data_IF_425432360829
#
_entry.id   IF_425432360829
#
_cell.length_a   1.000
_cell.length_b   1.000
_cell.length_c   1.000
_cell.angle_alpha   90.00
_cell.angle_beta   90.00
_cell.angle_gamma   90.00
#
_symmetry.space_group_name_H-M   'P 1'
#
loop_
_entity.id
_entity.type
_entity.pdbx_description
1 polymer ?
#
# COMPACT_ATOMS: atom_id res chain seq x y z
N UNK A 1 -2.80 -0.61 5.39
CA UNK A 1 -1.65 0.25 5.84
C UNK A 1 -2.23 0.48 7.45
N UNK A 2 -3.45 1.50 7.56
CA UNK A 2 -3.94 1.49 8.97
C UNK A 2 -4.37 0.60 10.32
N UNK A 3 -4.54 -0.50 9.64
CA UNK A 3 -5.04 -1.85 10.18
C UNK A 3 -3.53 -2.39 10.72
N UNK A 4 -2.23 -2.64 9.93
CA UNK A 4 -1.41 -2.66 10.02
C UNK A 4 -0.29 -2.24 11.22
N UNK A 5 -0.50 -0.65 11.07
CA UNK A 5 -0.46 -0.20 12.18
C UNK A 5 -1.01 -0.18 13.48
N UNK A 6 -2.20 -0.39 13.73
CA UNK A 6 -2.82 -0.67 14.85
C UNK A 6 -2.84 -2.12 15.52
N UNK A 7 -2.16 -3.12 14.30
CA UNK A 7 -1.77 -4.68 14.96
C UNK A 7 -0.36 -4.39 15.80
N UNK A 8 0.47 -3.16 14.99
CA UNK A 8 1.57 -3.22 15.68
C UNK A 8 1.92 -2.06 16.65
N UNK A 9 0.69 -1.22 17.13
CA UNK A 9 0.87 -0.48 18.49
C UNK A 9 0.50 -0.84 19.38
N UNK A 10 1.30 -0.70 20.75
CA UNK A 10 0.73 -0.86 22.36
C UNK A 10 -0.40 -0.28 22.64
N UNK A 11 -1.65 -1.07 22.18
CA UNK A 11 -2.91 -0.88 22.76
C UNK A 11 -3.06 -0.60 24.16
N UNK A 12 -2.05 -0.75 25.41
CA UNK A 12 -2.25 -0.57 26.20
C UNK A 12 -1.91 1.05 26.39
N UNK A 13 -1.23 1.98 25.74
CA UNK A 13 -1.24 3.24 25.38
C UNK A 13 -1.78 3.86 24.57
N UNK A 14 -2.12 3.14 23.32
CA UNK A 14 -2.82 4.13 22.58
C UNK A 14 -4.16 2.95 21.83
N UNK A 15 -5.05 3.52 21.96
CA UNK A 15 -6.55 2.86 21.73
C UNK A 15 -6.72 3.30 20.69
N UNK A 16 -7.59 2.82 19.30
CA UNK A 16 -8.07 3.09 17.84
C UNK A 16 -9.53 3.01 17.99
N UNK A 17 -10.36 3.96 17.66
CA UNK A 17 -11.78 3.37 17.48
C UNK A 17 -11.80 4.11 15.97
N UNK A 18 -12.49 3.43 15.18
CA UNK A 18 -12.83 3.87 13.64
C UNK A 18 -14.09 4.56 13.29
N UNK A 19 -14.31 5.23 12.81
CA UNK A 19 -15.17 5.79 12.07
C UNK A 19 -15.21 5.46 10.32
N UNK A 20 -16.37 5.40 10.47
CA UNK A 20 -16.13 4.87 8.46
C UNK A 20 -17.39 5.41 7.83
N UNK A 21 -17.64 5.72 6.63
CA UNK A 21 -18.76 6.64 5.85
C UNK A 21 -19.53 5.42 5.03
N UNK A 22 -18.49 4.43 4.50
CA UNK A 22 -19.07 3.40 3.86
C UNK A 22 -19.74 2.25 4.24
N UNK A 23 -20.41 1.23 4.06
CA UNK A 23 -20.38 0.04 4.72
C UNK A 23 -19.14 -0.95 4.00
N UNK A 24 -18.75 -0.84 2.84
CA UNK A 24 -18.20 -2.17 2.33
C UNK A 24 -16.33 -2.00 2.87
N UNK A 25 -16.56 -0.98 4.29
CA UNK A 25 -15.58 -1.48 4.93
C UNK A 25 -15.53 -2.27 5.84
N UNK A 26 -17.00 -3.14 6.30
CA UNK A 26 -17.14 -4.17 6.85
C UNK A 26 -16.46 -5.49 6.99
N UNK A 27 -15.39 -5.96 5.72
CA UNK A 27 -14.83 -7.14 5.62
C UNK A 27 -13.41 -7.17 6.35
N UNK A 28 -12.70 -5.56 7.01
CA UNK A 28 -11.88 -5.48 7.86
C UNK A 28 -12.95 -5.24 9.66
N UNK A 29 -13.90 -5.39 9.96
CA UNK A 29 -15.11 -4.96 11.07
C UNK A 29 -14.13 -6.17 12.17
N UNK A 30 -14.51 -7.74 11.71
CA UNK A 30 -13.80 -8.58 12.80
C UNK A 30 -12.37 -8.51 13.33
N UNK A 31 -11.05 -8.46 12.15
CA UNK A 31 -10.19 -7.94 12.71
C UNK A 31 -9.86 -6.61 13.86
N UNK A 32 -10.69 -5.68 13.63
CA UNK A 32 -10.75 -4.07 14.29
C UNK A 32 -11.48 -4.58 15.18
N UNK A 33 -12.49 -5.60 15.26
CA UNK A 33 -13.46 -5.63 17.03
C UNK A 33 -12.51 -6.62 17.39
N UNK A 34 -11.43 -7.64 17.26
CA UNK A 34 -10.91 -8.36 17.51
C UNK A 34 -10.35 -7.76 18.31
N UNK A 35 -9.23 -6.87 17.36
CA UNK A 35 -8.29 -5.79 18.38
C UNK A 35 -8.79 -5.06 19.64
N UNK A 36 -10.43 -4.88 19.91
CA UNK A 36 -10.67 -4.28 20.48
C UNK A 36 -11.51 -2.89 20.23
N UNK A 37 -11.18 -2.44 19.18
CA UNK A 37 -11.66 -1.31 18.57
C UNK A 37 -13.06 -1.40 18.36
N UNK A 38 -13.76 -0.52 18.52
CA UNK A 38 -15.51 0.13 18.12
C UNK A 38 -15.56 0.83 16.45
N UNK A 39 -16.08 0.46 16.34
CA UNK A 39 -16.37 1.06 14.74
C UNK A 39 -18.32 1.79 14.47
N UNK A 40 -17.60 2.97 14.19
CA UNK A 40 -19.13 4.24 14.44
C UNK A 40 -19.34 4.10 12.69
N UNK A 41 -20.63 4.99 12.65
CA UNK A 41 -20.89 5.23 11.09
C UNK A 41 -21.69 6.57 10.88
N UNK A 42 -20.73 6.86 9.62
CA UNK A 42 -21.45 8.52 9.66
C UNK A 42 -21.97 8.65 8.42
N UNK A 43 -22.91 9.87 8.39
CA UNK A 43 -23.75 9.94 6.51
C UNK A 43 -22.36 10.01 5.68
N UNK A 44 -22.38 9.23 4.51
CA UNK A 44 -21.67 9.21 3.15
C UNK A 44 -21.59 10.72 2.72
N UNK A 45 -20.84 11.52 2.48
CA UNK A 45 -20.85 12.85 2.04
C UNK A 45 -21.42 12.58 0.19
N UNK A 46 -22.54 13.20 -0.03
CA UNK A 46 -23.02 13.10 -1.32
C UNK A 46 -23.00 14.56 -2.11
N UNK A 47 -22.24 15.76 -1.07
CA UNK A 47 -22.32 16.74 -1.82
C UNK A 47 -23.29 17.96 -1.83
N UNK A 48 -24.59 17.13 -1.58
CA UNK A 48 -25.71 17.97 -1.14
C UNK A 48 -26.41 18.17 0.23
N UNK A 49 -25.62 16.98 0.84
CA UNK A 49 -26.49 16.51 2.37
C UNK A 49 -25.18 16.98 3.32
N UNK A 50 -24.44 18.46 3.42
CA UNK A 50 -23.79 19.03 3.95
C UNK A 50 -24.27 18.93 5.84
N UNK A 51 -25.74 19.50 5.67
CA UNK A 51 -25.71 19.74 6.85
C UNK A 51 -26.27 18.70 7.59
N UNK A 52 -26.95 17.36 6.92
CA UNK A 52 -26.67 16.10 7.85
C UNK A 52 -25.54 15.47 8.51
N UNK A 53 -24.06 16.02 7.93
CA UNK A 53 -23.04 15.33 7.68
C UNK A 53 -22.56 16.29 8.45
N UNK A 54 -22.72 17.60 8.89
CA UNK A 54 -22.29 18.11 10.30
C UNK A 54 -23.10 17.97 11.10
N UNK A 55 -24.09 17.94 10.96
CA UNK A 55 -24.82 17.18 12.45
C UNK A 55 -24.47 16.49 12.87
N UNK A 56 -24.48 15.19 12.62
CA UNK A 56 -23.60 13.86 12.62
C UNK A 56 -22.74 13.76 13.58
N UNK A 57 -21.46 14.46 12.91
CA UNK A 57 -20.40 15.13 13.73
C UNK A 57 -19.82 15.86 14.53
N UNK A 58 -20.74 17.09 15.07
CA UNK A 58 -20.95 16.99 16.27
C UNK A 58 -21.65 16.76 16.94
N UNK A 59 -22.68 15.64 16.47
CA UNK A 59 -23.41 15.09 17.78
C UNK A 59 -22.99 13.72 18.15
N UNK A 60 -21.60 13.16 17.21
CA UNK A 60 -20.88 12.36 17.84
C UNK A 60 -19.78 12.70 18.61
N UNK A 61 -19.19 14.13 18.54
CA UNK A 61 -18.48 14.48 19.57
C UNK A 61 -18.50 14.70 21.03
N UNK A 62 -20.09 15.51 20.54
CA UNK A 62 -20.79 15.79 21.94
C UNK A 62 -21.11 14.60 22.94
N UNK A 63 -21.25 13.94 22.38
CA UNK A 63 -21.80 12.16 22.66
C UNK A 63 -20.55 11.33 23.25
N UNK A 64 -19.40 11.67 23.00
CA UNK A 64 -17.96 11.18 22.54
C UNK A 64 -16.93 12.18 23.08
N UNK A 65 -17.04 13.12 24.15
CA UNK A 65 -15.92 13.49 24.78
C UNK A 65 -14.72 12.84 25.43
N UNK A 66 -14.72 11.89 25.39
CA UNK A 66 -13.30 11.08 25.83
C UNK A 66 -12.40 11.18 24.67
N UNK A 67 -12.63 10.99 23.30
CA UNK A 67 -12.10 10.68 22.41
C UNK A 67 -11.03 12.47 22.03
N UNK A 68 -9.68 12.52 22.17
CA UNK A 68 -8.41 13.55 22.21
C UNK A 68 -8.46 13.84 21.04
N UNK A 69 -8.15 12.87 20.43
CA UNK A 69 -7.45 12.55 18.82
C UNK A 69 -8.58 12.15 17.83
N UNK A 70 -8.05 12.74 16.65
CA UNK A 70 -8.68 12.55 15.64
C UNK A 70 -7.77 12.43 13.91
N UNK A 71 -7.42 11.18 13.60
CA UNK A 71 -6.70 11.18 12.69
C UNK A 71 -7.27 10.42 11.57
N UNK A 72 -7.67 11.59 10.35
CA UNK A 72 -8.35 11.21 8.99
C UNK A 72 -7.66 10.86 8.20
N UNK A 73 -7.94 9.61 7.66
CA UNK A 73 -7.69 8.57 6.38
C UNK A 73 -8.39 9.53 5.13
N UNK A 74 -9.36 10.29 5.20
CA UNK A 74 -10.05 10.87 4.28
C UNK A 74 -9.69 12.00 3.72
N UNK A 75 -9.81 12.02 2.60
CA UNK A 75 -9.23 13.35 1.88
C UNK A 75 -10.58 14.60 1.74
N UNK A 76 -11.22 14.17 0.65
CA UNK A 76 -11.99 15.33 0.25
C UNK A 76 -13.35 15.97 1.49
N UNK A 77 -13.88 14.53 2.22
CA UNK A 77 -14.73 15.92 3.24
C UNK A 77 -14.09 15.79 4.61
N UNK A 78 -13.32 15.46 4.78
CA UNK A 78 -12.24 15.42 5.96
C UNK A 78 -12.08 17.27 6.38
N UNK A 79 -12.13 17.89 5.56
CA UNK A 79 -12.41 19.84 5.46
C UNK A 79 -13.97 20.25 6.12
N UNK A 80 -14.90 19.06 6.30
CA UNK A 80 -16.17 19.38 6.66
C UNK A 80 -16.20 19.18 8.47
N UNK A 81 -15.35 18.30 8.99
CA UNK A 81 -15.40 17.46 10.22
C UNK A 81 -14.26 17.82 11.29
N UNK A 82 -13.39 17.89 10.44
CA UNK A 82 -11.47 18.35 11.28
C UNK A 82 -12.10 19.54 11.99
N UNK A 83 -12.55 21.09 11.41
CA UNK A 83 -13.13 21.96 11.97
C UNK A 83 -13.95 22.04 12.93
N UNK A 84 -14.74 20.86 13.05
CA UNK A 84 -15.60 20.44 13.69
C UNK A 84 -15.18 19.78 15.18
N UNK A 85 -14.30 18.89 14.77
CA UNK A 85 -13.47 17.58 16.20
C UNK A 85 -12.78 19.05 17.05
N UNK A 86 -12.30 19.93 15.91
CA UNK A 86 -11.16 21.60 16.83
C UNK A 86 -11.94 21.97 17.78
N UNK A 87 -13.31 22.22 17.22
CA UNK A 87 -14.17 23.01 18.55
C UNK A 87 -14.59 22.09 19.78
N UNK A 88 -14.32 21.56 19.53
CA UNK A 88 -14.60 20.25 20.54
C UNK A 88 -13.46 19.71 21.43
N UNK A 89 -11.60 20.73 20.85
CA UNK A 89 -10.87 20.44 21.33
C UNK A 89 -10.00 19.15 21.53
N UNK A 90 -10.30 18.23 20.18
CA UNK A 90 -9.76 17.09 19.25
C UNK A 90 -8.40 17.88 18.80
N UNK A 91 -6.99 17.30 18.95
CA UNK A 91 -6.19 17.58 18.25
C UNK A 91 -6.46 16.77 16.73
N UNK A 92 -6.57 17.19 15.41
CA UNK A 92 -6.64 16.71 14.42
C UNK A 92 -5.24 16.45 13.73
N UNK A 93 -5.30 15.68 12.80
CA UNK A 93 -4.22 14.79 11.93
C UNK A 93 -4.97 14.47 10.77
N UNK A 94 -5.06 15.00 9.62
CA UNK A 94 -4.73 14.68 8.26
C UNK A 94 -3.95 14.13 7.29
N UNK A 95 -3.89 12.64 7.01
CA UNK A 95 -2.86 11.53 6.87
C UNK A 95 -3.42 11.42 4.84
N UNK A 96 -2.23 11.64 3.61
CA UNK A 96 -2.07 11.40 2.57
C UNK A 96 -1.34 10.59 2.02
N UNK A 97 -2.34 9.28 1.48
CA UNK A 97 -1.67 8.36 0.47
C UNK A 97 -1.59 8.38 -0.25
N UNK A 98 -1.86 9.45 -1.70
CA UNK A 98 -1.64 9.20 -2.89
C UNK A 98 -1.06 10.71 -3.21
N UNK A 99 0.06 10.40 -4.29
CA UNK A 99 0.38 11.34 -5.07
C UNK A 99 -0.72 12.15 -5.93
N UNK A 100 -1.78 11.61 -6.44
CA UNK A 100 -2.83 12.43 -7.74
C UNK A 100 -4.26 11.90 -7.42
N UNK A 101 -5.30 12.31 -8.00
CA UNK A 101 -6.53 12.11 -8.65
C UNK A 101 -6.59 11.99 -10.21
N UNK A 102 -5.55 11.47 -10.32
CA UNK A 102 -5.76 11.61 -12.01
C UNK A 102 -6.11 12.29 -12.81
N UNK A 103 -6.23 12.37 -13.97
CA UNK A 103 -5.98 13.55 -15.16
C UNK A 103 -7.33 13.66 -14.84
N UNK A 104 -7.54 15.03 -15.59
CA UNK A 104 -9.23 15.65 -16.48
C UNK A 104 -9.82 16.13 -15.32
N UNK A 105 -11.21 16.92 -15.86
CA UNK A 105 -11.77 17.54 -15.54
C UNK A 105 -12.46 17.48 -13.77
N UNK A 106 -12.80 16.59 -13.42
CA UNK A 106 -13.14 15.43 -12.75
C UNK A 106 -11.96 15.67 -11.60
N UNK A 107 -10.74 15.57 -11.43
CA UNK A 107 -9.50 15.21 -11.16
C UNK A 107 -9.33 17.11 -10.48
N UNK A 108 -9.19 18.06 -11.40
CA UNK A 108 -9.21 19.35 -10.90
C UNK A 108 -10.18 20.27 -10.11
N UNK A 109 -11.71 19.55 -10.21
CA UNK A 109 -12.37 19.56 -9.10
C UNK A 109 -11.83 18.80 -7.68
N UNK A 110 -11.87 17.65 -7.85
CA UNK A 110 -11.15 17.07 -6.91
C UNK A 110 -10.39 17.99 -6.05
N UNK A 111 -9.35 18.49 -6.71
CA UNK A 111 -7.79 19.35 -6.02
C UNK A 111 -8.53 20.61 -5.68
N UNK A 112 -9.49 21.52 -6.13
CA UNK A 112 -9.71 22.49 -5.78
C UNK A 112 -10.87 22.00 -3.93
N UNK A 113 -11.30 20.99 -4.46
CA UNK A 113 -11.94 20.58 -3.29
C UNK A 113 -11.36 20.13 -1.93
N UNK A 114 -10.25 19.93 -2.19
CA UNK A 114 -8.97 19.44 -1.22
C UNK A 114 -8.19 20.47 -0.76
N UNK A 115 -8.04 21.72 -1.53
CA UNK A 115 -7.65 22.87 -0.78
C UNK A 115 -7.61 23.71 0.33
N UNK A 116 -8.61 23.43 0.95
CA UNK A 116 -9.09 23.55 2.27
C UNK A 116 -8.31 22.74 3.22
N UNK A 117 -8.36 21.89 3.05
CA UNK A 117 -7.84 20.79 3.93
C UNK A 117 -5.96 21.41 4.45
N UNK A 118 -5.28 21.87 3.84
CA UNK A 118 -4.34 22.99 3.99
C UNK A 118 -4.45 23.55 5.46
N UNK A 119 -5.74 23.90 5.74
CA UNK A 119 -5.61 24.82 6.76
C UNK A 119 -7.05 24.17 7.94
N UNK A 120 -7.43 23.00 7.64
CA UNK A 120 -8.54 21.72 8.12
C UNK A 120 -7.97 21.48 9.74
N UNK A 121 -6.87 21.01 9.59
CA UNK A 121 -5.93 20.61 10.72
C UNK A 121 -4.57 20.97 11.43
N UNK A 122 -4.58 20.28 12.82
CA UNK A 122 -3.16 21.01 13.43
C UNK A 122 -2.16 20.30 12.69
N UNK A 123 -1.85 19.21 12.81
CA UNK A 123 -1.19 18.21 11.98
C UNK A 123 -1.26 17.40 10.89
N UNK A 124 0.04 17.42 9.68
CA UNK A 124 -0.31 16.56 8.66
C UNK A 124 0.43 15.83 8.25
N UNK A 125 0.36 14.70 7.97
CA UNK A 125 1.32 13.25 7.69
C UNK A 125 0.77 12.90 6.26
N UNK A 126 1.67 12.00 5.48
CA UNK A 126 2.08 11.76 4.15
C UNK A 126 2.26 10.58 4.13
N UNK A 127 2.39 9.51 3.11
CA UNK A 127 2.95 8.41 2.90
C UNK A 127 4.29 8.82 2.42
N UNK A 128 4.57 9.39 1.73
CA UNK A 128 5.91 10.27 0.78
C UNK A 128 5.85 11.98 0.78
N UNK A 129 7.24 12.39 0.32
CA UNK A 129 7.32 14.06 0.66
C UNK A 129 5.93 14.27 -0.71
N UNK A 130 6.19 13.80 -1.64
CA UNK A 130 5.11 13.95 -2.99
C UNK A 130 3.65 13.98 -2.42
N UNK A 131 3.62 13.02 -1.88
CA UNK A 131 1.87 13.08 -1.52
C UNK A 131 1.59 13.89 -0.45
N UNK A 132 2.89 14.73 0.22
CA UNK A 132 2.52 15.85 1.33
C UNK A 132 2.17 16.89 0.50
N UNK A 133 3.85 17.34 -0.25
CA UNK A 133 3.23 18.66 -1.71
C UNK A 133 1.55 18.48 -1.95
N UNK A 134 1.82 17.80 -2.65
CA UNK A 134 0.66 17.35 -3.89
C UNK A 134 -0.68 17.76 -2.86
N UNK A 135 -0.94 17.10 -1.81
CA UNK A 135 -2.10 17.71 -1.18
C UNK A 135 -1.92 18.95 0.12
N UNK A 136 -1.29 18.71 0.87
CA UNK A 136 -1.29 20.38 1.59
C UNK A 136 -0.17 21.38 0.88
N UNK A 137 0.58 20.90 -0.76
CA UNK A 137 0.94 22.03 -0.86
C UNK A 137 2.68 22.43 0.01
N UNK A 138 3.87 23.07 -0.85
CA UNK A 138 4.85 22.87 -0.40
C UNK A 138 5.41 23.59 0.82
N UNK A 139 4.18 24.68 1.51
CA UNK A 139 4.21 25.10 2.48
C UNK A 139 4.37 24.67 4.12
N UNK A 140 3.33 23.56 3.76
CA UNK A 140 2.49 22.76 4.58
C UNK A 140 3.72 21.74 4.79
N UNK A 141 4.09 21.23 3.46
CA UNK A 141 5.30 19.70 3.78
C UNK A 141 6.45 20.21 3.97
N UNK A 142 6.51 21.28 4.08
CA UNK A 142 8.02 21.66 5.03
C UNK A 142 7.76 22.34 6.04
N UNK A 143 7.03 22.15 6.82
CA UNK A 143 6.13 22.68 7.88
C UNK A 143 7.25 21.72 9.21
N UNK A 144 7.12 21.96 10.19
CA UNK A 144 7.27 21.17 11.51
C UNK A 144 6.10 20.33 12.04
N UNK A 145 4.91 20.95 11.38
CA UNK A 145 3.94 19.95 11.64
C UNK A 145 3.63 18.95 10.31
N UNK A 146 4.27 18.92 9.49
CA UNK A 146 4.02 17.64 8.73
C UNK A 146 5.46 16.71 9.07
N UNK A 147 4.90 15.12 8.67
CA UNK A 147 4.97 14.67 9.04
C UNK A 147 5.06 13.25 8.10
N UNK A 148 6.26 12.54 7.70
CA UNK A 148 6.59 11.67 6.35
C UNK A 148 6.27 10.15 7.68
N UNK A 149 4.82 9.45 7.10
CA UNK A 149 4.46 8.16 7.48
C UNK A 149 4.60 6.99 6.84
N UNK A 150 5.61 6.50 6.41
CA UNK A 150 5.79 5.57 5.16
C UNK A 150 4.90 4.62 4.85
N UNK A 151 4.12 3.53 4.31
CA UNK A 151 3.40 3.00 3.88
C UNK A 151 4.09 1.48 4.65
N UNK A 152 4.74 1.30 5.63
CA UNK A 152 5.73 0.33 6.20
C UNK A 152 4.99 -1.14 6.25
N UNK A 153 6.00 -1.90 6.04
CA UNK A 153 5.71 -3.35 6.37
C UNK A 153 6.41 -3.97 7.91
N UNK A 154 5.84 -4.95 8.09
CA UNK A 154 6.23 -5.86 8.65
C UNK A 154 7.62 -6.35 8.21
N UNK A 155 8.78 -6.13 8.35
CA UNK A 155 9.78 -6.50 7.48
C UNK A 155 10.15 -7.77 8.04
N UNK A 156 10.36 -7.95 9.11
CA UNK A 156 10.83 -9.56 10.13
C UNK A 156 9.81 -10.66 9.34
N UNK A 157 8.34 -10.38 8.45
CA UNK A 157 7.70 -11.26 8.50
C UNK A 157 8.10 -11.41 6.64
N UNK A 158 9.12 -11.06 6.08
CA UNK A 158 9.48 -10.29 4.49
C UNK A 158 11.05 -11.41 4.93
N UNK A 159 11.58 -11.65 5.78
CA UNK A 159 12.87 -12.30 6.05
C UNK A 159 12.85 -13.64 5.12
N UNK A 160 13.96 -13.55 4.41
CA UNK A 160 13.82 -15.19 4.26
C UNK A 160 14.20 -16.24 4.46
N UNK A 161 13.59 -16.77 4.84
CA UNK A 161 13.44 -18.23 5.01
C UNK A 161 13.37 -19.52 4.08
N UNK A 162 14.90 -20.57 4.53
CA UNK A 162 14.72 -21.48 3.43
C UNK A 162 13.44 -22.90 3.62
N UNK A 163 13.24 -22.57 4.93
CA UNK A 163 12.52 -23.81 5.14
C UNK A 163 10.80 -23.38 4.85
N UNK A 164 10.69 -22.03 5.11
CA UNK A 164 8.96 -21.67 3.85
C UNK A 164 9.64 -21.89 2.53
N UNK A 165 10.91 -21.15 2.26
CA UNK A 165 10.55 -21.42 0.46
C UNK A 165 10.44 -22.71 0.15
N UNK A 166 11.69 -24.11 0.53
CA UNK A 166 11.54 -25.48 0.22
C UNK A 166 9.63 -25.76 0.10
N UNK A 167 9.44 -25.78 1.31
CA UNK A 167 7.72 -25.78 1.62
C UNK A 167 7.06 -25.79 0.30
N UNK A 168 7.11 -24.44 0.25
CA UNK A 168 6.29 -23.11 -0.98
C UNK A 168 6.50 -23.78 -2.09
N UNK A 169 7.86 -24.44 -2.81
CA UNK A 169 8.22 -24.65 -4.16
C UNK A 169 7.83 -26.04 -3.60
N UNK A 170 7.66 -27.00 -2.86
CA UNK A 170 7.34 -28.53 -2.90
C UNK A 170 5.53 -28.33 -3.45
N UNK A 171 4.73 -27.42 -2.12
CA UNK A 171 3.38 -27.26 -2.47
C UNK A 171 3.10 -26.43 -4.12
N UNK A 172 3.95 -26.04 -4.57
CA UNK A 172 3.88 -25.93 -5.85
C UNK A 172 3.99 -26.36 -7.18
N UNK A 173 4.82 -27.49 -7.07
CA UNK A 173 5.90 -28.51 -7.60
C UNK A 173 6.32 -27.39 -8.69
N UNK A 174 7.74 -26.99 -8.00
CA UNK A 174 8.50 -25.63 -8.71
C UNK A 174 9.88 -25.93 -7.94
N UNK A 175 10.09 -27.16 -7.36
CA UNK A 175 11.39 -27.34 -6.29
C UNK A 175 12.78 -27.19 -7.34
N UNK A 176 12.69 -27.51 -8.92
CA UNK A 176 13.89 -26.92 -9.75
C UNK A 176 13.88 -26.37 -10.47
N UNK A 177 12.52 -25.21 -10.56
CA UNK A 177 12.20 -24.55 -11.43
C UNK A 177 12.72 -23.05 -10.95
N UNK A 178 12.67 -22.30 -12.02
CA UNK A 178 12.88 -20.38 -12.24
C UNK A 178 11.69 -20.04 -11.81
N UNK A 179 11.43 -19.25 -10.63
CA UNK A 179 10.13 -18.94 -9.98
C UNK A 179 9.85 -17.36 -10.32
N UNK A 180 9.58 -16.29 -11.07
CA UNK A 180 8.89 -15.30 -11.76
C UNK A 180 7.32 -14.94 -10.89
N UNK A 181 7.46 -13.75 -10.09
CA UNK A 181 5.95 -13.36 -9.56
C UNK A 181 6.13 -11.55 -9.44
N UNK A 182 4.50 -11.75 -10.23
CA UNK A 182 4.05 -10.21 -10.28
C UNK A 182 3.15 -10.06 -9.41
N UNK A 183 3.11 -9.37 -8.07
CA UNK A 183 1.72 -9.17 -7.31
C UNK A 183 1.10 -7.39 -7.59
N UNK A 184 0.03 -7.73 -7.24
CA UNK A 184 -0.72 -6.33 -7.48
C UNK A 184 -2.12 -6.63 -7.69
N UNK A 185 -2.91 -5.14 -7.60
CA UNK A 185 -4.31 -5.57 -7.95
C UNK A 185 -4.13 -5.66 -9.64
N UNK A 186 -5.02 -6.35 -10.44
CA UNK A 186 -5.97 -6.85 -11.45
C UNK A 186 -6.44 -5.61 -12.09
N UNK A 187 -5.16 -4.38 -12.52
CA UNK A 187 -5.31 -3.21 -13.21
C UNK A 187 -4.52 -3.22 -14.62
N UNK A 188 -4.83 -2.47 -15.22
CA UNK A 188 -4.07 -1.58 -16.52
C UNK A 188 -2.59 -1.34 -16.15
N UNK A 189 -2.82 -0.65 -14.97
CA UNK A 189 -1.66 0.39 -14.39
C UNK A 189 -0.14 -0.50 -14.31
N UNK A 190 -0.70 -2.36 -13.73
CA UNK A 190 0.07 -2.93 -13.34
C UNK A 190 0.58 -3.56 -14.55
N UNK A 191 0.18 -3.52 -15.64
CA UNK A 191 0.83 -4.18 -16.95
C UNK A 191 0.69 -5.29 -17.52
N UNK A 192 -0.04 -6.55 -16.86
CA UNK A 192 -0.32 -7.96 -16.93
C UNK A 192 -0.30 -8.53 -18.51
N UNK A 193 -0.36 -7.87 -19.37
CA UNK A 193 -0.74 -8.53 -20.72
C UNK A 193 0.80 -8.18 -21.07
N UNK A 194 1.79 -7.11 -21.10
CA UNK A 194 3.22 -7.05 -21.02
C UNK A 194 3.91 -8.36 -20.85
N UNK A 195 3.69 -8.90 -19.39
CA UNK A 195 4.13 -9.69 -18.50
C UNK A 195 3.81 -10.96 -19.09
N UNK A 196 2.33 -11.39 -19.36
CA UNK A 196 2.13 -12.52 -20.32
C UNK A 196 2.65 -12.43 -21.45
N UNK A 197 3.09 -11.12 -22.72
CA UNK A 197 3.72 -11.22 -23.78
C UNK A 197 4.85 -11.69 -23.90
N UNK A 198 5.85 -11.33 -22.45
CA UNK A 198 7.05 -11.54 -22.39
C UNK A 198 7.38 -12.73 -22.00
N UNK A 199 6.74 -13.53 -20.43
CA UNK A 199 6.79 -14.61 -20.27
C UNK A 199 6.51 -15.91 -21.43
N UNK A 200 5.25 -15.77 -22.42
CA UNK A 200 5.14 -16.61 -23.62
C UNK A 200 6.35 -16.96 -24.43
N UNK A 201 7.02 -15.73 -24.84
CA UNK A 201 8.67 -15.80 -25.52
C UNK A 201 9.55 -16.36 -23.95
N UNK A 202 9.66 -15.78 -23.39
CA UNK A 202 10.59 -16.87 -22.22
C UNK A 202 10.17 -18.14 -22.03
N UNK A 203 9.30 -18.43 -22.08
CA UNK A 203 8.88 -20.12 -21.55
C UNK A 203 9.27 -20.85 -22.67
N UNK A 204 9.37 -20.38 -24.12
CA UNK A 204 9.67 -21.52 -24.96
C UNK A 204 11.44 -21.91 -25.08
N UNK A 205 11.81 -20.19 -24.28
CA UNK A 205 13.53 -20.19 -24.71
C UNK A 205 13.80 -21.20 -23.26
N UNK A 206 12.87 -21.03 -22.14
CA UNK A 206 13.55 -21.83 -20.54
C UNK A 206 12.59 -22.53 -20.10
N UNK A 207 11.90 -23.89 -20.54
CA UNK A 207 10.61 -24.51 -20.19
C UNK A 207 10.90 -24.43 -18.68
N UNK A 208 11.62 -24.26 -18.41
CA UNK A 208 11.96 -24.81 -16.57
C UNK A 208 11.05 -23.22 -15.89
N UNK A 209 11.36 -22.37 -16.60
CA UNK A 209 10.20 -21.30 -16.20
C UNK A 209 9.04 -21.16 -15.25
N UNK A 210 8.54 -20.58 -14.47
CA UNK A 210 7.08 -20.47 -14.23
C UNK A 210 6.49 -19.13 -13.46
N UNK A 211 5.64 -18.66 -13.95
CA UNK A 211 5.35 -17.08 -13.36
C UNK A 211 3.74 -17.32 -12.81
N UNK A 212 4.41 -16.87 -11.27
CA UNK A 212 2.96 -16.48 -10.50
C UNK A 212 2.68 -15.03 -10.68
N UNK A 213 1.29 -15.15 -10.75
CA UNK A 213 0.24 -13.88 -10.85
C UNK A 213 -0.64 -13.44 -9.51
N UNK A 214 -0.05 -12.65 -8.73
CA UNK A 214 -1.56 -12.66 -7.74
C UNK A 214 -1.81 -11.52 -7.07
N UNK A 215 -2.86 -11.50 -7.12
CA UNK A 215 -3.60 -10.29 -7.33
C UNK A 215 -5.25 -10.67 -7.10
N UNK A 216 -6.10 -9.41 -7.31
CA UNK A 216 -7.45 -9.56 -7.81
C UNK A 216 -8.14 -8.25 -8.48
N UNK A 217 -8.92 -7.83 -9.07
CA UNK A 217 -9.07 -6.34 -9.96
C UNK A 217 -10.12 -6.89 -11.10
N UNK A 218 -10.13 -5.82 -11.48
CA UNK A 218 -11.07 -5.77 -12.81
C UNK A 218 -10.64 -6.42 -14.53
N UNK A 219 -9.58 -6.72 -14.05
CA UNK A 219 -8.58 -7.49 -15.26
C UNK A 219 -9.03 -8.49 -14.82
N UNK A 220 -9.35 -9.50 -14.01
CA UNK A 220 -9.19 -10.71 -13.51
C UNK A 220 -9.80 -11.58 -14.15
N UNK A 221 -10.77 -11.77 -14.90
CA UNK A 221 -11.56 -12.90 -16.19
C UNK A 221 -11.02 -12.49 -17.05
N UNK A 222 -10.51 -11.27 -18.14
CA UNK A 222 -8.94 -11.41 -19.43
C UNK A 222 -8.07 -11.76 -18.85
N UNK A 223 -7.40 -11.99 -17.84
CA UNK A 223 -5.99 -12.38 -17.74
C UNK A 223 -6.18 -13.67 -18.06
N UNK A 224 -7.27 -14.55 -16.78
CA UNK A 224 -7.10 -15.81 -16.87
C UNK A 224 -7.91 -16.44 -18.12
N UNK A 225 -8.62 -15.70 -18.87
CA UNK A 225 -9.24 -16.02 -20.18
C UNK A 225 -7.82 -16.38 -21.56
N UNK A 226 -6.77 -15.19 -20.97
CA UNK A 226 -5.46 -14.85 -22.31
C UNK A 226 -4.57 -15.84 -21.65
N UNK A 227 -4.58 -16.44 -20.56
CA UNK A 227 -3.59 -17.26 -20.26
C UNK A 227 -4.52 -18.48 -21.11
N UNK A 228 -5.43 -19.19 -20.83
CA UNK A 228 -6.21 -20.07 -21.27
C UNK A 228 -5.90 -20.35 -23.04
N UNK A 229 -6.75 -19.49 -23.11
CA UNK A 229 -6.82 -19.28 -24.85
C UNK A 229 -4.92 -19.49 -25.55
N UNK A 230 -4.29 -19.02 -24.81
CA UNK A 230 -2.56 -18.51 -25.68
C UNK A 230 -1.82 -20.16 -24.80
N UNK A 231 -2.82 -21.36 -24.44
CA UNK A 231 -2.05 -22.54 -23.70
C UNK A 231 -0.93 -22.69 -22.44
N UNK A 232 -1.18 -21.13 -22.05
CA UNK A 232 -0.05 -20.75 -20.71
C UNK A 232 -0.06 -21.52 -19.02
N UNK A 233 -1.55 -22.22 -18.98
CA UNK A 233 -1.48 -22.78 -17.69
C UNK A 233 -0.77 -23.50 -17.55
N UNK A 234 -0.03 -24.30 -18.08
CA UNK A 234 0.42 -25.13 -17.35
C UNK A 234 1.71 -24.55 -16.45
N UNK A 235 2.63 -23.22 -16.83
CA UNK A 235 3.47 -22.47 -16.64
C UNK A 235 3.01 -21.38 -16.00
N UNK A 236 1.84 -20.71 -15.92
CA UNK A 236 1.63 -19.70 -15.51
C UNK A 236 -0.16 -19.83 -14.69
N UNK A 237 0.65 -19.19 -13.23
CA UNK A 237 -0.09 -19.62 -12.11
C UNK A 237 -1.36 -18.04 -11.56
N UNK A 238 -2.25 -17.98 -11.69
CA UNK A 238 -2.66 -17.25 -11.14
C UNK A 238 -3.56 -17.40 -9.80
N UNK A 239 -3.36 -16.51 -8.57
CA UNK A 239 -3.37 -17.00 -7.44
C UNK A 239 -4.06 -15.63 -6.72
N UNK A 240 -5.51 -15.81 -6.45
CA UNK A 240 -6.60 -14.77 -6.00
C UNK A 240 -6.60 -14.49 -4.41
N UNK A 241 -6.56 -13.16 -3.90
CA UNK A 241 -6.79 -13.04 -2.38
C UNK A 241 -5.95 -14.04 -1.55
N UNK A 242 -4.88 -13.89 -1.70
CA UNK A 242 -3.78 -14.41 -0.69
C UNK A 242 -3.29 -13.28 0.39
N UNK A 243 -3.03 -13.98 1.29
CA UNK A 243 -2.80 -13.53 2.67
C UNK A 243 -1.34 -13.80 3.05
N UNK A 244 -0.43 -14.61 2.06
CA UNK A 244 0.73 -15.18 2.51
C UNK A 244 1.72 -14.71 1.02
N UNK A 245 1.19 -13.55 0.83
CA UNK A 245 2.28 -12.83 -0.26
C UNK A 245 3.54 -12.74 0.50
N UNK A 246 3.91 -12.70 1.46
CA UNK A 246 5.21 -12.89 1.81
C UNK A 246 5.80 -14.42 1.78
N UNK A 247 5.23 -15.66 1.73
CA UNK A 247 5.63 -16.45 1.14
C UNK A 247 6.17 -17.05 -0.13
N UNK A 248 5.17 -16.30 -0.72
CA UNK A 248 4.94 -16.94 -1.82
C UNK A 248 6.55 -15.65 -2.68
N UNK A 249 6.68 -14.70 -2.13
CA UNK A 249 7.95 -13.82 -2.17
C UNK A 249 9.68 -14.62 -2.26
N UNK A 250 9.43 -15.48 -0.91
CA UNK A 250 10.39 -16.27 -0.44
C UNK A 250 10.47 -16.89 -1.41
N UNK A 251 9.38 -18.22 -1.99
CA UNK A 251 9.61 -18.86 -2.86
C UNK A 251 9.94 -18.62 -4.30
N UNK A 252 9.96 -17.25 -4.87
CA UNK A 252 10.25 -16.92 -6.14
C UNK A 252 11.67 -16.90 -6.42
N UNK A 253 12.24 -16.56 -7.53
CA UNK A 253 13.17 -16.16 -7.83
C UNK A 253 14.07 -14.71 -8.34
N UNK A 254 12.67 -14.05 -9.66
CA UNK A 254 12.53 -12.86 -9.10
C UNK A 254 11.24 -12.47 -9.04
N UNK A 255 10.61 -10.89 -8.97
CA UNK A 255 9.90 -10.40 -8.99
C UNK A 255 9.80 -9.29 -9.92
N UNK A 256 8.46 -9.28 -10.58
CA UNK A 256 8.46 -8.74 -12.32
C UNK A 256 7.49 -7.41 -11.52
N UNK A 257 7.60 -6.30 -11.95
CA UNK A 257 6.79 -4.68 -11.80
C UNK A 257 6.87 -4.65 -13.09
N UNK A 258 6.26 -4.70 -14.01
CA UNK A 258 6.49 -4.06 -15.54
C UNK A 258 5.33 -2.76 -15.61
N UNK A 259 5.13 -2.32 -14.41
CA UNK A 259 3.69 -1.10 -14.49
C UNK A 259 4.01 0.16 -15.84
N UNK A 260 3.27 0.46 -15.95
CA UNK A 260 2.97 2.02 -16.42
C UNK A 260 3.19 2.53 -15.99
N UNK A 261 2.74 3.04 -14.90
CA UNK A 261 2.79 4.02 -13.85
C UNK A 261 2.97 3.77 -12.29
N UNK A 262 4.03 4.01 -11.63
CA UNK A 262 3.22 3.94 -9.92
C UNK A 262 4.31 4.72 -9.00
N UNK A 263 3.91 5.25 -7.96
CA UNK A 263 4.42 6.23 -7.03
C UNK A 263 5.33 4.95 -6.09
N UNK A 264 5.37 5.25 -5.03
CA UNK A 264 6.06 4.34 -3.28
C UNK A 264 5.05 2.82 -3.65
N UNK A 265 5.20 1.87 -4.62
CA UNK A 265 5.04 0.60 -4.16
C UNK A 265 5.08 -0.41 -2.89
N UNK A 266 4.18 -0.88 -2.38
CA UNK A 266 4.05 -1.23 -1.22
C UNK A 266 4.66 -2.85 -1.29
N UNK A 267 4.17 -3.39 -2.68
CA UNK A 267 4.32 -4.87 -2.83
C UNK A 267 5.73 -4.63 -3.65
N UNK A 268 6.33 -3.77 -4.19
CA UNK A 268 8.26 -3.70 -4.33
C UNK A 268 9.18 -3.32 -2.88
N UNK A 269 8.59 -2.66 -2.49
CA UNK A 269 9.27 -3.26 -0.67
C UNK A 269 9.33 -4.15 -0.27
N UNK A 270 7.85 -4.81 -0.49
CA UNK A 270 7.82 -5.98 0.28
C UNK A 270 8.64 -7.08 -0.19
N UNK A 271 9.14 -7.03 -1.37
CA UNK A 271 9.85 -7.88 -2.51
C UNK A 271 11.36 -7.61 -2.14
N UNK A 272 11.48 -6.09 -1.96
CA UNK A 272 13.40 -5.75 -1.51
C UNK A 272 13.31 -6.98 -0.01
N UNK A 273 12.38 -6.69 0.68
CA UNK A 273 12.72 -6.93 2.03
C UNK A 273 13.21 -8.12 2.18
N UNK A 274 12.27 -9.12 1.35
CA UNK A 274 12.46 -10.10 1.05
C UNK A 274 13.90 -10.66 0.35
N UNK A 275 14.69 -9.19 0.29
CA UNK A 275 15.92 -9.91 -0.99
C UNK A 275 16.03 -10.45 -2.15
N UNK A 276 14.57 -10.42 -2.93
CA UNK A 276 14.08 -10.70 -4.44
C UNK A 276 15.01 -9.95 -4.97
N UNK A 277 16.08 -10.36 -6.39
CA UNK A 277 16.18 -9.35 -7.28
C UNK A 277 14.72 -9.11 -7.93
N UNK A 278 14.24 -7.91 -8.12
CA UNK A 278 13.36 -6.97 -8.58
C UNK A 278 13.28 -6.60 -9.80
N UNK A 279 12.68 -6.99 -11.11
CA UNK A 279 13.08 -6.53 -11.92
C UNK A 279 11.31 -5.19 -12.47
N UNK A 280 12.07 -3.94 -12.17
CA UNK A 280 10.79 -2.92 -12.24
C UNK A 280 10.85 -1.98 -13.35
N UNK A 281 9.84 -1.50 -13.92
CA UNK A 281 9.43 -0.34 -14.91
C UNK A 281 10.60 1.09 -14.76
N UNK A 282 10.83 1.71 -15.30
CA UNK A 282 11.43 2.90 -15.34
C UNK A 282 10.65 3.79 -15.21
N UNK A 283 8.96 3.46 -15.05
CA UNK A 283 8.08 4.48 -15.29
C UNK A 283 7.42 4.15 -13.13
N UNK A 284 8.56 3.35 -12.60
CA UNK A 284 8.22 3.30 -11.31
C UNK A 284 8.77 3.88 -10.72
N UNK A 285 8.55 5.12 -9.32
CA UNK A 285 8.73 6.11 -9.10
C UNK A 285 10.78 5.46 -8.46
N UNK A 286 11.85 6.12 -8.56
CA UNK A 286 13.01 5.40 -8.12
C UNK A 286 13.27 5.91 -6.74
N UNK A 287 12.00 6.52 -5.60
CA UNK A 287 12.14 5.66 -4.27
C UNK A 287 11.68 4.75 -4.05
N UNK A 288 11.15 4.01 -4.89
CA UNK A 288 11.19 2.69 -4.37
C UNK A 288 12.44 2.05 -4.32
N UNK A 289 13.70 2.23 -4.84
CA UNK A 289 15.21 1.96 -4.64
C UNK A 289 15.84 1.69 -3.45
N UNK A 290 15.59 1.26 -2.49
CA UNK A 290 15.77 1.65 -1.22
C UNK A 290 17.66 0.49 -0.93
N UNK A 291 17.69 -0.66 -1.70
CA UNK A 291 18.56 -1.62 -2.02
C UNK A 291 18.61 -1.50 -3.01
N UNK A 292 19.88 -3.05 -3.40
CA UNK A 292 20.59 -2.77 -4.73
C UNK A 292 20.23 -4.54 -5.21
N UNK A 293 19.28 -4.78 -5.07
CA UNK A 293 18.11 -5.89 -5.53
C UNK A 293 17.55 -5.39 -7.01
N UNK A 294 17.06 -3.94 -6.57
CA UNK A 294 15.91 -3.34 -7.80
C UNK A 294 16.81 -2.88 -9.46
N UNK A 295 16.71 -3.59 -10.40
CA UNK A 295 17.05 -3.32 -11.43
C UNK A 295 15.45 -2.63 -12.34
N UNK A 296 16.05 -0.83 -12.39
CA UNK A 296 14.75 -0.48 -13.49
C UNK A 296 14.96 -0.56 -15.32
N UNK A 297 14.42 -1.24 -15.66
CA UNK A 297 14.13 -1.44 -17.16
C UNK A 297 12.76 -0.35 -18.04
N UNK A 298 13.17 0.14 -18.93
CA UNK A 298 12.01 0.34 -20.02
C UNK A 298 11.66 -0.75 -20.43
N UNK A 299 10.44 -0.89 -20.74
CA UNK A 299 8.98 -1.38 -20.91
C UNK A 299 9.55 -2.01 -22.68
N UNK A 300 10.27 -2.72 -22.96
CA UNK A 300 11.33 -3.19 -23.93
C UNK A 300 11.46 -4.80 -23.73
N UNK A 301 10.56 -6.07 -24.52
CA UNK A 301 11.02 -7.28 -24.21
C UNK A 301 12.28 -7.60 -23.86
N UNK A 302 12.74 -7.26 -25.32
CA UNK A 302 14.60 -7.97 -24.88
C UNK A 302 15.22 -8.03 -24.14
N UNK A 303 14.81 -6.37 -22.96
CA UNK A 303 15.89 -5.98 -22.31
C UNK A 303 15.43 -6.78 -20.28
N UNK A 304 13.75 -6.84 -20.83
CA UNK A 304 13.38 -7.60 -19.51
C UNK A 304 13.51 -9.09 -19.42
N UNK A 305 13.70 -10.04 -21.04
CA UNK A 305 14.44 -11.36 -21.33
C UNK A 305 15.60 -11.17 -20.73
N UNK A 306 16.47 -10.63 -21.29
CA UNK A 306 17.93 -10.30 -20.90
C UNK A 306 18.31 -10.73 -19.40
N UNK A 307 17.39 -9.86 -18.74
CA UNK A 307 17.53 -9.09 -17.27
C UNK A 307 17.19 -10.60 -16.37
N UNK A 308 15.89 -11.20 -16.97
CA UNK A 308 15.39 -12.52 -16.58
C UNK A 308 16.16 -14.13 -16.71
N UNK A 309 17.29 -13.95 -17.46
CA UNK A 309 18.18 -14.70 -17.73
C UNK A 309 19.34 -15.03 -16.58
N UNK A 310 20.17 -13.76 -16.20
CA UNK A 310 20.53 -13.32 -15.44
C UNK A 310 20.91 -14.27 -13.96
N UNK A 311 21.77 -14.51 -12.87
CA UNK A 311 21.81 -15.14 -12.32
C UNK A 311 21.05 -14.36 -11.36
N UNK A 312 20.35 -15.13 -10.24
CA UNK A 312 19.64 -14.23 -9.00
C UNK A 312 20.73 -14.75 -8.01
N UNK A 313 20.46 -13.38 -7.07
CA UNK A 313 21.23 -13.61 -5.67
C UNK A 313 20.36 -12.88 -4.80
N UNK A 314 19.62 -13.68 -3.92
CA UNK A 314 19.29 -13.16 -2.33
C UNK A 314 20.53 -12.61 -1.83
N UNK A 315 20.17 -11.43 -0.69
CA UNK A 315 20.94 -11.03 0.43
C UNK A 315 20.10 -10.59 1.65
N UNK A 316 20.29 -10.06 2.77
CA UNK A 316 19.66 -9.65 3.69
C UNK A 316 19.24 -8.31 3.25
N UNK A 317 18.25 -7.57 3.21
CA UNK A 317 17.93 -6.54 3.05
C UNK A 317 17.15 -5.79 3.99
N UNK A 318 16.28 -6.25 4.88
CA UNK A 318 15.79 -6.02 5.96
C UNK A 318 16.01 -4.79 6.66
N UNK A 319 17.45 -4.74 7.20
CA UNK A 319 17.67 -4.04 7.64
C UNK A 319 18.33 -2.28 7.48
N UNK A 320 18.02 -2.74 5.94
CA UNK A 320 18.32 -1.13 4.91
C UNK A 320 16.98 -1.21 4.69
N UNK A 321 15.81 -1.77 4.74
CA UNK A 321 14.69 -1.51 4.67
C UNK A 321 14.27 -0.80 5.87
N UNK A 322 14.07 -1.12 7.06
CA UNK A 322 14.08 -0.46 8.14
C UNK A 322 14.82 0.83 8.53
N UNK A 323 15.92 0.88 8.21
CA UNK A 323 16.70 1.80 8.22
C UNK A 323 15.69 3.45 7.21
N UNK A 324 15.04 2.96 6.46
CA UNK A 324 14.46 3.39 5.57
C UNK A 324 13.23 3.91 5.54
N UNK A 325 12.61 3.53 7.14
CA UNK A 325 11.55 4.06 7.77
C UNK A 325 10.66 3.19 7.40
N UNK A 326 10.73 2.04 6.71
CA UNK A 326 9.26 0.98 6.19
C UNK A 326 9.03 -0.21 7.03
N UNK A 327 9.93 -0.12 8.60
CA UNK A 327 9.45 -0.77 9.65
C UNK A 327 8.18 -0.53 9.93
N UNK A 328 7.06 -1.31 10.05
CA UNK A 328 6.04 -1.18 10.60
C UNK A 328 5.95 -0.70 11.95
N UNK A 329 6.91 -2.08 13.29
CA UNK A 329 6.99 -1.71 14.06
C UNK A 329 8.07 -0.01 14.72
N UNK A 330 8.76 -0.05 14.18
CA UNK A 330 9.16 1.42 14.10
C UNK A 330 8.41 2.30 13.72
N UNK A 331 7.73 2.50 13.17
CA UNK A 331 6.47 3.43 12.67
C UNK A 331 5.54 3.32 13.75
N UNK A 332 4.82 2.07 14.47
CA UNK A 332 3.90 2.01 15.52
C UNK A 332 4.38 2.63 16.80
N UNK A 333 5.75 2.71 17.15
CA UNK A 333 6.19 3.06 18.17
C UNK A 333 6.38 5.04 17.55
N UNK A 334 6.51 5.30 16.85
CA UNK A 334 7.05 6.70 17.10
C UNK A 334 5.72 7.01 16.80
N UNK A 335 4.67 6.71 15.86
CA UNK A 335 3.19 7.06 16.23
C UNK A 335 2.48 6.86 17.44
N UNK A 336 2.96 5.85 18.49
CA UNK A 336 2.07 6.24 19.51
C UNK A 336 3.14 7.02 20.82
N UNK A 337 4.37 7.28 20.39
CA UNK A 337 4.95 8.98 20.86
C UNK A 337 4.43 9.93 20.63
N UNK A 338 4.14 10.18 19.41
CA UNK A 338 3.72 11.27 18.87
C UNK A 338 2.07 11.83 19.89
N UNK A 339 1.55 10.98 19.55
CA UNK A 339 -0.30 10.76 20.12
C UNK A 339 -0.28 10.87 21.25
N UNK A 340 0.51 10.56 22.32
CA UNK A 340 1.38 10.74 23.58
C UNK A 340 1.83 12.16 23.75
N UNK A 341 2.82 12.50 22.69
CA UNK A 341 3.02 14.22 23.24
C UNK A 341 2.02 15.13 22.67
N UNK A 342 1.31 14.74 21.59
CA UNK A 342 0.03 15.90 21.94
C UNK A 342 -1.02 16.29 22.56
N UNK A 343 -0.86 15.12 23.78
CA UNK A 343 -1.77 14.95 24.78
C UNK A 343 -1.51 15.40 26.46
N UNK A 344 0.26 16.04 25.76
CA UNK A 344 0.64 16.65 27.14
C UNK A 344 1.23 18.05 26.83
N UNK A 345 0.85 18.54 25.60
CA UNK A 345 0.98 20.17 25.32
C UNK A 345 -0.19 20.53 24.92
#
# INVERSE_FOLDING_TARGET
MIINLYKAIDRNKVQFDFIVDHPELLGLADIVKELGAKIYFMPTFKGTNIHEVKKAWNDFFKEHPEYKIIHSQSRSYASIYLPIARKYGLKTIIHSHNTSNGSGLKAKVKDLMQYPLRHSADYFMACSKDAAKWLFGEKVANSDRCHILNNAIDVKSFRMDEAIRNEYREVFDVDDKKVYLQVGAFRQQKNYFFTLDLFEEFHQKHPDSYLFIVGNGPLKDEIIKTITVRGMADYVKVLIDRNDVNKLLMMADYYLMPSIYEGLSVAAIEAEASGLPCLLSDQVSEDVRITDVVTFLPLVKDQWMKAMEEPSFRHETGPAIAKAGFDINESAKWLSAFYEGLLND
#
